data_IF_817820030909
#
_entry.id   IF_817820030909
#
_cell.length_a   1.000
_cell.length_b   1.000
_cell.length_c   1.000
_cell.angle_alpha   90.00
_cell.angle_beta   90.00
_cell.angle_gamma   90.00
#
_symmetry.space_group_name_H-M   'P 1'
#
loop_
_entity.id
_entity.type
_entity.pdbx_description
1 polymer ?
#
# COMPACT_ATOMS: atom_id res chain seq x y z
N UNK A 1 19.62 -5.69 -15.79
CA UNK A 1 18.39 -6.57 -15.81
C UNK A 1 18.48 -7.62 -14.65
N UNK A 2 17.89 -7.23 -13.31
CA UNK A 2 18.00 -8.32 -12.27
C UNK A 2 16.58 -9.10 -12.57
N UNK A 3 17.06 -10.47 -12.83
CA UNK A 3 15.89 -11.60 -13.11
C UNK A 3 15.93 -12.09 -11.01
N UNK A 4 14.28 -11.86 -10.79
CA UNK A 4 13.89 -11.87 -9.60
C UNK A 4 13.36 -13.42 -10.32
N UNK A 5 13.64 -14.63 -10.07
CA UNK A 5 13.00 -15.63 -9.73
C UNK A 5 12.28 -16.32 -8.30
N UNK A 6 11.24 -15.48 -8.08
CA UNK A 6 10.38 -15.88 -6.49
C UNK A 6 9.70 -17.25 -6.74
N UNK A 7 10.61 -18.42 -6.60
CA UNK A 7 9.79 -19.63 -6.72
C UNK A 7 8.50 -20.06 -6.06
N UNK A 8 7.76 -20.77 -6.38
CA UNK A 8 6.06 -20.98 -5.07
C UNK A 8 6.80 -21.42 -4.16
N UNK A 9 7.75 -22.29 -4.06
CA UNK A 9 8.43 -22.65 -2.48
C UNK A 9 8.42 -21.51 -1.27
N UNK A 10 8.69 -20.15 -1.97
CA UNK A 10 9.07 -19.06 -1.26
C UNK A 10 7.92 -18.45 -1.06
N UNK A 11 6.89 -18.01 -1.84
CA UNK A 11 5.82 -17.46 -1.21
C UNK A 11 4.93 -18.63 -0.43
N UNK A 12 5.08 -20.16 -0.92
CA UNK A 12 4.53 -21.11 0.11
C UNK A 12 5.44 -21.24 1.67
N UNK A 13 6.26 -20.97 1.41
CA UNK A 13 7.20 -20.64 2.87
C UNK A 13 6.81 -19.92 3.71
N UNK A 14 6.71 -18.77 3.19
CA UNK A 14 6.02 -17.51 3.29
C UNK A 14 4.31 -17.60 4.07
N UNK A 15 3.72 -18.17 3.53
CA UNK A 15 2.38 -18.56 3.86
C UNK A 15 1.98 -19.73 4.70
N UNK A 16 3.13 -20.93 5.00
CA UNK A 16 3.10 -22.12 5.87
C UNK A 16 4.53 -21.48 6.87
N UNK A 17 4.73 -20.09 6.71
CA UNK A 17 6.21 -19.80 7.87
C UNK A 17 4.98 -19.88 9.54
N UNK A 18 5.48 -20.10 10.53
CA UNK A 18 5.32 -20.25 11.69
C UNK A 18 5.02 -18.59 12.08
N UNK A 19 3.92 -18.21 12.72
CA UNK A 19 3.88 -16.83 13.08
C UNK A 19 4.85 -16.68 13.33
N UNK A 20 5.85 -15.48 13.04
CA UNK A 20 7.03 -14.65 13.62
C UNK A 20 6.59 -14.60 14.75
N UNK A 21 7.58 -15.05 15.82
CA UNK A 21 8.05 -14.33 17.07
C UNK A 21 6.85 -13.22 17.10
N UNK A 22 5.65 -12.58 17.49
CA UNK A 22 5.23 -11.63 17.64
C UNK A 22 5.47 -10.79 18.81
N UNK A 23 6.61 -10.22 18.42
CA UNK A 23 7.09 -8.97 19.27
C UNK A 23 5.76 -8.00 19.48
N UNK A 24 4.93 -7.82 20.93
CA UNK A 24 4.15 -6.82 20.76
C UNK A 24 5.18 -5.41 21.04
N UNK A 25 5.44 -4.47 20.17
CA UNK A 25 5.82 -3.23 20.66
C UNK A 25 4.92 -2.23 20.44
N UNK A 26 4.81 -2.20 21.71
CA UNK A 26 3.86 -1.18 22.34
C UNK A 26 4.18 -0.22 21.60
N UNK A 27 2.72 0.49 21.30
CA UNK A 27 3.01 1.99 20.05
C UNK A 27 2.69 2.84 21.65
N UNK A 28 3.39 3.98 21.98
CA UNK A 28 3.83 4.64 23.28
C UNK A 28 2.51 6.01 23.13
N UNK A 29 1.80 5.63 21.88
CA UNK A 29 0.34 6.80 21.55
C UNK A 29 -0.41 6.50 22.75
N UNK A 30 -1.02 7.57 23.43
CA UNK A 30 -1.95 7.83 23.99
C UNK A 30 -3.33 8.40 23.17
N UNK A 31 -3.61 7.54 22.31
CA UNK A 31 -5.08 7.47 21.73
C UNK A 31 -6.49 6.49 22.66
N UNK A 32 -7.79 6.94 22.49
CA UNK A 32 -8.72 6.11 22.86
C UNK A 32 -8.59 5.19 22.21
N UNK A 33 -9.11 3.89 23.60
CA UNK A 33 -8.76 2.40 22.43
C UNK A 33 -10.12 2.13 21.44
N UNK A 34 -10.91 3.27 21.55
CA UNK A 34 -11.94 2.99 20.50
C UNK A 34 -11.62 4.08 19.30
N UNK A 35 -10.61 4.31 19.18
CA UNK A 35 -9.73 5.02 17.85
C UNK A 35 -9.58 3.42 16.37
N UNK A 36 -9.83 3.91 15.07
CA UNK A 36 -9.84 2.95 14.18
C UNK A 36 -8.01 3.25 13.80
N UNK A 37 -7.52 2.29 14.07
CA UNK A 37 -6.10 2.60 13.57
C UNK A 37 -5.86 1.69 12.61
N UNK A 38 -5.01 2.31 11.55
CA UNK A 38 -5.07 1.94 10.25
C UNK A 38 -3.25 2.08 9.62
N UNK A 39 -2.79 1.04 9.22
CA UNK A 39 -1.38 0.84 8.52
C UNK A 39 -1.53 1.40 7.28
N UNK A 40 -1.14 2.66 6.94
CA UNK A 40 -0.83 3.37 5.56
C UNK A 40 0.02 2.59 4.58
N UNK A 41 0.96 2.04 5.46
CA UNK A 41 2.09 1.27 5.32
C UNK A 41 3.66 1.21 5.74
N UNK A 42 4.34 0.91 5.35
CA UNK A 42 5.76 0.64 5.64
C UNK A 42 7.03 0.58 4.90
N UNK A 43 7.87 1.67 5.39
CA UNK A 43 9.76 1.47 4.29
C UNK A 43 10.74 1.82 5.28
N UNK A 44 11.74 0.79 5.01
CA UNK A 44 12.87 1.35 5.65
C UNK A 44 12.95 1.31 7.50
N UNK A 45 12.12 0.40 7.89
CA UNK A 45 12.24 0.31 9.38
C UNK A 45 10.75 1.57 9.97
N UNK A 46 10.36 2.14 9.16
CA UNK A 46 9.57 3.21 9.43
C UNK A 46 7.80 2.48 9.10
N UNK A 47 7.27 3.38 10.15
CA UNK A 47 5.58 2.58 9.34
C UNK A 47 4.69 3.97 9.58
N UNK A 48 3.95 3.73 8.87
CA UNK A 48 3.25 5.59 8.44
C UNK A 48 1.68 4.61 9.01
N UNK A 49 1.05 5.18 9.64
CA UNK A 49 -0.04 5.03 10.43
C UNK A 49 -1.29 5.68 10.87
N UNK A 50 -2.49 5.80 10.43
CA UNK A 50 -3.91 6.80 10.18
C UNK A 50 -4.64 6.17 11.64
N UNK A 51 -5.06 7.57 12.17
CA UNK A 51 -5.39 7.08 13.25
C UNK A 51 -6.94 7.70 12.56
N UNK A 52 -7.85 7.50 12.99
CA UNK A 52 -9.48 7.65 12.85
C UNK A 52 -9.95 8.68 11.46
N UNK A 53 -8.97 7.73 10.69
CA UNK A 53 -9.21 8.32 9.34
C UNK A 53 -8.75 9.99 9.56
N UNK A 54 -8.25 10.63 10.27
CA UNK A 54 -7.63 11.91 10.89
C UNK A 54 -6.76 12.26 10.60
N UNK A 55 -6.06 11.64 11.68
CA UNK A 55 -4.41 12.45 12.41
C UNK A 55 -3.77 10.87 11.39
N UNK A 56 -1.76 11.37 10.61
CA UNK A 56 -1.26 10.50 9.88
C UNK A 56 0.05 10.70 10.67
N UNK A 57 0.66 9.71 11.21
CA UNK A 57 1.74 9.81 11.90
C UNK A 57 2.69 8.81 11.23
N UNK A 58 4.15 9.07 11.24
CA UNK A 58 4.95 8.67 11.03
C UNK A 58 5.63 7.93 12.50
N UNK A 59 5.92 6.60 12.30
CA UNK A 59 6.63 5.70 13.81
C UNK A 59 7.40 5.06 13.44
N UNK A 60 8.96 5.31 14.20
CA UNK A 60 9.96 4.03 14.24
C UNK A 60 10.09 3.62 15.30
N UNK A 61 9.25 2.45 15.44
CA UNK A 61 9.73 1.00 16.22
C UNK A 61 10.78 1.18 16.95
N UNK A 62 11.82 1.04 16.05
CA UNK A 62 12.99 0.81 16.82
C UNK A 62 13.67 1.74 17.53
N UNK A 63 13.35 2.83 17.29
CA UNK A 63 13.88 4.13 18.33
C UNK A 63 12.54 4.64 18.86
N UNK A 64 11.44 4.17 18.95
CA UNK A 64 10.23 4.62 19.98
C UNK A 64 10.03 5.62 19.45
N UNK A 65 10.39 5.96 17.99
CA UNK A 65 9.80 7.67 17.77
C UNK A 65 8.59 8.02 17.14
N UNK A 66 7.77 9.11 17.50
CA UNK A 66 6.65 9.48 16.89
C UNK A 66 6.60 10.74 16.09
N UNK A 67 5.59 11.01 14.83
CA UNK A 67 5.94 12.38 14.57
C UNK A 67 4.55 12.12 13.94
N UNK A 68 3.28 12.93 14.41
CA UNK A 68 2.60 13.06 14.17
C UNK A 68 2.93 14.55 12.67
N UNK A 69 1.88 13.61 11.80
CA UNK A 69 2.06 14.83 10.65
C UNK A 69 0.92 16.48 10.89
N UNK A 70 1.27 17.34 10.01
CA UNK A 70 0.76 18.34 9.84
C UNK A 70 -0.70 18.04 9.60
N UNK A 71 -1.76 18.80 9.89
CA UNK A 71 -2.96 18.50 9.34
C UNK A 71 -2.78 18.54 7.31
N UNK A 72 -3.28 17.44 7.36
CA UNK A 72 -3.45 17.56 5.41
C UNK A 72 -4.74 18.60 4.75
N UNK A 73 -5.50 19.14 5.57
CA UNK A 73 -6.64 20.21 5.09
C UNK A 73 -7.60 19.24 4.43
N UNK A 74 -7.42 18.11 4.48
CA UNK A 74 -8.53 17.27 3.94
C UNK A 74 -10.04 17.23 4.63
N UNK A 75 -10.96 17.69 4.02
CA UNK A 75 -11.90 18.02 4.36
C UNK A 75 -12.97 16.79 5.16
N UNK A 76 -12.97 15.25 4.54
CA UNK A 76 -13.29 14.40 5.08
C UNK A 76 -12.24 13.60 4.63
N UNK A 77 -11.21 13.11 5.57
CA UNK A 77 -10.43 12.63 5.42
C UNK A 77 -10.64 10.72 5.14
N UNK A 78 -12.13 10.32 5.86
CA UNK A 78 -12.60 8.79 5.68
C UNK A 78 -12.87 8.46 4.93
N UNK A 79 -12.57 8.79 3.56
CA UNK A 79 -12.91 8.89 2.02
C UNK A 79 -11.30 8.72 0.82
N UNK A 80 -10.52 9.28 2.37
CA UNK A 80 -8.50 9.42 1.98
C UNK A 80 -8.15 8.36 1.40
N UNK A 81 -7.40 8.01 0.59
CA UNK A 81 -6.75 7.02 0.74
C UNK A 81 -4.83 7.88 0.92
N UNK A 82 -4.58 7.30 2.08
CA UNK A 82 -3.11 7.28 2.24
C UNK A 82 -2.24 6.31 1.73
N UNK A 83 -0.99 6.50 0.94
CA UNK A 83 0.21 5.82 0.77
C UNK A 83 1.44 6.25 1.26
N UNK A 84 2.44 5.53 2.04
CA UNK A 84 3.82 5.67 2.47
C UNK A 84 4.53 4.91 1.53
N UNK A 85 5.93 5.71 1.26
CA UNK A 85 7.17 5.41 0.56
C UNK A 85 8.04 6.03 1.15
N UNK A 86 9.64 5.90 0.27
CA UNK A 86 10.66 6.32 0.46
C UNK A 86 11.18 7.04 -0.84
N UNK A 87 11.82 8.14 -1.34
CA UNK A 87 11.79 8.60 -2.38
C UNK A 87 13.39 8.74 -2.22
N UNK A 88 14.28 7.92 -2.80
CA UNK A 88 16.05 7.32 -2.80
C UNK A 88 16.89 8.72 -2.91
N UNK A 89 16.22 9.33 -4.46
CA UNK A 89 16.86 10.23 -4.94
C UNK A 89 16.93 11.67 -3.96
N UNK A 90 15.69 11.95 -3.08
CA UNK A 90 15.77 13.08 -2.14
C UNK A 90 16.01 12.42 -1.10
N UNK A 91 16.02 11.04 -0.69
CA UNK A 91 16.49 11.19 0.76
C UNK A 91 15.80 11.42 2.14
N UNK A 92 14.04 11.24 1.06
CA UNK A 92 12.76 11.86 1.97
C UNK A 92 11.97 10.49 2.24
N UNK A 93 11.40 10.39 3.35
CA UNK A 93 10.02 9.77 3.48
C UNK A 93 8.56 10.96 3.06
N UNK A 94 8.20 10.01 2.39
CA UNK A 94 6.96 10.27 1.57
C UNK A 94 5.86 10.28 2.00
N UNK A 95 4.47 10.99 2.49
CA UNK A 95 3.24 10.25 2.67
C UNK A 95 2.24 11.16 1.26
N UNK A 96 1.38 10.53 0.34
CA UNK A 96 0.41 10.67 -0.74
C UNK A 96 -0.94 10.51 0.63
N UNK A 97 -1.54 11.63 0.18
CA UNK A 97 -3.27 11.71 0.03
C UNK A 97 -3.63 11.82 -0.73
N UNK A 98 -4.72 11.11 -1.28
CA UNK A 98 -5.63 11.31 -2.47
C UNK A 98 -7.01 11.56 -1.90
N UNK A 99 -7.79 12.24 -2.13
CA UNK A 99 -9.36 12.16 -1.71
C UNK A 99 -10.21 13.49 -2.28
N UNK A 100 -10.91 13.22 -2.76
CA UNK A 100 -11.81 14.74 -2.75
C UNK A 100 -11.34 15.35 -4.52
N UNK A 101 -10.81 14.39 -5.25
CA UNK A 101 -9.99 14.83 -6.36
C UNK A 101 -8.85 15.75 -6.65
N UNK A 102 -8.50 15.99 -5.01
CA UNK A 102 -7.60 16.27 -4.53
C UNK A 102 -6.37 15.26 -4.09
N UNK A 103 -5.09 15.28 -4.83
CA UNK A 103 -3.78 14.94 -4.40
C UNK A 103 -3.09 15.44 -3.53
N UNK A 104 -2.61 15.60 -2.29
CA UNK A 104 -1.19 16.19 -1.45
C UNK A 104 -0.51 15.38 -1.13
N UNK A 105 0.74 15.30 -0.74
CA UNK A 105 2.21 15.06 -0.78
C UNK A 105 2.92 15.66 0.44
N UNK A 106 2.82 14.69 1.49
CA UNK A 106 3.91 15.74 2.31
C UNK A 106 5.39 14.95 1.88
N UNK A 107 6.28 15.79 1.99
CA UNK A 107 7.63 15.95 2.71
C UNK A 107 7.69 15.61 3.93
N UNK A 108 9.19 14.60 4.51
CA UNK A 108 9.34 14.05 5.92
C UNK A 108 10.18 15.72 6.42
N UNK A 109 11.04 15.95 5.56
CA UNK A 109 12.44 17.06 5.55
C UNK A 109 12.11 18.44 5.32
N UNK A 110 11.25 18.81 4.25
CA UNK A 110 10.04 19.81 4.90
C UNK A 110 9.16 20.34 5.73
N UNK A 111 8.35 18.95 6.20
CA UNK A 111 7.58 18.89 7.41
C UNK A 111 6.31 19.55 6.76
N UNK A 112 5.85 19.41 5.20
CA UNK A 112 5.18 20.27 4.80
C UNK A 112 4.07 19.38 3.89
N UNK A 113 2.66 19.72 3.51
CA UNK A 113 1.91 19.24 2.14
C UNK A 113 2.01 20.07 1.45
N UNK A 114 1.83 19.46 0.20
CA UNK A 114 2.25 20.17 -1.12
C UNK A 114 1.12 19.69 -1.96
N UNK A 115 0.44 20.20 -3.15
CA UNK A 115 -0.51 19.96 -3.75
C UNK A 115 0.10 19.05 -5.10
N UNK A 116 -0.43 18.14 -5.68
CA UNK A 116 -0.21 17.52 -6.41
C UNK A 116 -0.98 17.23 -7.73
N UNK A 117 -0.62 18.49 -9.06
CA UNK A 117 -1.40 18.60 -9.92
C UNK A 117 -1.39 16.90 -10.92
N UNK A 118 -2.54 17.18 -12.28
CA UNK A 118 -2.58 16.24 -13.10
C UNK A 118 -3.13 14.76 -12.96
N UNK A 119 -3.81 14.93 -11.16
CA UNK A 119 -4.74 13.12 -10.94
C UNK A 119 -6.01 13.71 -11.66
N UNK A 120 -6.17 12.73 -12.30
CA UNK A 120 -7.38 12.42 -13.32
C UNK A 120 -8.32 11.36 -12.94
N UNK A 121 -8.39 10.72 -12.06
CA UNK A 121 -8.60 9.72 -11.73
C UNK A 121 -10.16 9.67 -10.54
N UNK A 122 -10.82 8.92 -10.75
CA UNK A 122 -12.09 8.83 -8.97
C UNK A 122 -10.75 8.36 -8.14
N UNK A 123 -11.60 9.02 -7.01
CA UNK A 123 -11.43 8.79 -5.81
C UNK A 123 -10.67 6.96 -5.72
N UNK A 124 -9.41 6.26 -5.17
CA UNK A 124 -9.38 4.91 -5.13
C UNK A 124 -10.14 4.26 -4.23
N UNK A 125 -9.92 2.64 -4.16
CA UNK A 125 -10.57 2.03 -3.46
C UNK A 125 -9.67 2.58 -1.59
N UNK A 126 -10.59 2.78 -0.90
CA UNK A 126 -9.63 2.97 0.11
C UNK A 126 -8.51 1.85 0.85
N UNK A 127 -7.73 2.08 1.53
CA UNK A 127 -6.65 0.75 2.27
C UNK A 127 -6.10 -0.18 1.16
N UNK A 128 -6.07 0.46 -0.25
CA UNK A 128 -5.06 -0.10 -1.19
C UNK A 128 -3.79 0.21 -1.65
N UNK A 129 -2.82 0.68 -1.12
CA UNK A 129 -1.54 1.15 -1.17
C UNK A 129 -0.12 0.53 -1.37
N UNK A 130 0.42 -0.01 -1.99
CA UNK A 130 1.77 -0.64 -1.93
C UNK A 130 2.73 0.11 -2.49
N UNK A 131 3.38 0.08 -1.58
CA UNK A 131 4.95 0.85 -2.37
C UNK A 131 6.35 -0.18 -2.96
N UNK A 132 6.58 -0.28 -4.10
CA UNK A 132 8.05 -0.51 -4.54
C UNK A 132 8.43 0.03 -5.49
N UNK A 133 9.84 0.19 -5.74
CA UNK A 133 10.60 0.86 -6.58
C UNK A 133 10.42 1.89 -6.75
N UNK A 134 10.44 2.67 -5.69
CA UNK A 134 10.69 3.96 -5.18
C UNK A 134 8.98 4.57 -5.47
N UNK A 135 7.96 3.91 -6.25
CA UNK A 135 6.62 4.61 -6.68
C UNK A 135 5.76 3.62 -5.55
N UNK A 136 4.67 4.53 -5.65
CA UNK A 136 3.15 4.01 -4.77
C UNK A 136 2.30 3.79 -5.74
N UNK A 137 1.66 2.70 -5.36
CA UNK A 137 0.78 2.02 -6.46
C UNK A 137 -0.64 1.99 -5.68
N UNK A 138 -1.91 2.18 -6.56
CA UNK A 138 -3.31 2.16 -6.22
C UNK A 138 -3.78 1.61 -6.83
N UNK A 139 -5.56 1.06 -6.51
CA UNK A 139 -6.78 0.76 -7.62
C UNK A 139 -6.80 2.11 -7.62
N UNK A 140 -7.59 2.45 -9.30
CA UNK A 140 -8.75 3.69 -8.66
C UNK A 140 -9.59 2.91 -10.16
N UNK A 141 -10.83 3.48 -10.36
CA UNK A 141 -11.37 3.45 -11.45
C UNK A 141 -11.53 4.46 -12.45
N UNK A 142 -11.49 4.01 -13.53
CA UNK A 142 -11.42 5.36 -14.86
C UNK A 142 -13.28 5.00 -15.49
N UNK A 143 -13.93 6.07 -15.39
CA UNK A 143 -14.88 6.41 -15.95
C UNK A 143 -14.72 6.00 -17.63
N UNK A 144 -15.53 5.29 -18.24
CA UNK A 144 -15.61 5.03 -19.76
C UNK A 144 -16.83 5.82 -20.29
N UNK A 145 -17.02 6.58 -19.60
CA UNK A 145 -18.73 6.94 -19.64
C UNK A 145 -19.68 6.14 -19.85
N UNK A 146 -20.87 6.13 -20.19
CA UNK A 146 -22.90 5.67 -19.78
C UNK A 146 -22.55 4.72 -18.25
N UNK A 147 -22.33 5.73 -17.45
CA UNK A 147 -22.01 4.76 -16.23
C UNK A 147 -21.01 3.41 -16.02
N UNK A 148 -20.33 2.96 -16.88
CA UNK A 148 -19.44 2.18 -16.83
C UNK A 148 -17.59 2.58 -16.49
N UNK A 149 -16.94 1.85 -15.39
CA UNK A 149 -15.87 2.17 -14.88
C UNK A 149 -15.09 0.79 -14.91
N UNK A 150 -14.11 1.09 -15.29
CA UNK A 150 -12.93 -0.12 -15.34
C UNK A 150 -12.04 0.44 -14.16
N UNK A 151 -11.29 -0.77 -13.59
CA UNK A 151 -10.05 -0.57 -12.40
C UNK A 151 -8.76 -0.51 -12.99
N UNK A 152 -8.14 0.34 -13.07
CA UNK A 152 -6.78 0.48 -13.38
C UNK A 152 -5.41 0.30 -12.38
N UNK A 153 -4.38 -0.22 -12.35
CA UNK A 153 -3.80 0.10 -11.34
C UNK A 153 -2.84 1.17 -12.11
N UNK A 154 -2.68 2.35 -10.91
CA UNK A 154 -2.04 3.46 -10.96
C UNK A 154 -0.98 3.55 -10.15
N UNK A 155 0.53 4.35 -10.27
CA UNK A 155 1.73 4.47 -9.57
C UNK A 155 2.03 5.94 -9.69
N UNK A 156 2.16 6.53 -8.65
CA UNK A 156 2.91 7.39 -8.21
C UNK A 156 4.03 7.53 -8.04
N UNK A 157 5.11 7.91 -8.67
CA UNK A 157 6.90 7.95 -9.08
C UNK A 157 6.97 9.42 -7.57
N UNK A 158 7.37 8.95 -6.36
CA UNK A 158 7.87 9.47 -5.47
C UNK A 158 8.97 10.87 -6.08
N UNK A 159 9.89 10.13 -6.75
CA UNK A 159 11.12 11.26 -7.50
C UNK A 159 10.65 11.98 -8.17
N UNK A 160 9.95 11.77 -9.46
CA UNK A 160 9.67 12.60 -10.22
C UNK A 160 8.43 13.26 -9.96
N UNK A 161 7.60 12.64 -9.00
CA UNK A 161 5.99 13.08 -8.63
C UNK A 161 4.85 13.25 -10.23
N UNK A 162 5.17 11.93 -11.00
CA UNK A 162 4.33 11.71 -11.83
C UNK A 162 3.66 10.45 -11.51
N UNK A 163 2.18 10.61 -12.45
CA UNK A 163 1.48 9.28 -12.30
C UNK A 163 1.54 8.95 -13.85
N UNK A 164 1.46 7.28 -13.69
CA UNK A 164 1.28 6.54 -15.00
C UNK A 164 0.92 5.34 -14.57
N UNK A 165 -0.53 5.00 -15.47
CA UNK A 165 -1.31 3.80 -15.44
C UNK A 165 -0.39 2.47 -15.49
N UNK A 166 -0.42 1.61 -15.09
CA UNK A 166 -0.01 0.17 -15.05
C UNK A 166 -1.10 -0.98 -15.34
N UNK A 167 -1.02 -1.89 -16.07
CA UNK A 167 -1.52 -2.90 -16.77
C UNK A 167 -2.11 -3.99 -15.71
N UNK A 168 -3.15 -4.61 -15.80
CA UNK A 168 -3.46 -5.48 -14.64
C UNK A 168 -3.06 -6.89 -15.84
N UNK A 169 -3.15 -8.04 -14.91
CA UNK A 169 -2.66 -9.59 -15.57
C UNK A 169 -3.99 -9.58 -16.53
N UNK A 170 -5.51 -9.25 -16.24
CA UNK A 170 -6.79 -10.03 -16.53
C UNK A 170 -7.79 -8.32 -16.33
N UNK A 171 -8.12 -7.83 -16.92
CA UNK A 171 -9.43 -6.61 -16.87
C UNK A 171 -10.84 -7.41 -16.44
N UNK A 172 -10.72 -8.49 -16.15
CA UNK A 172 -12.32 -8.65 -15.85
C UNK A 172 -12.36 -9.31 -14.57
N UNK A 173 -11.53 -9.42 -13.95
CA UNK A 173 -11.52 -9.65 -12.17
C UNK A 173 -12.30 -8.99 -11.73
N UNK A 174 -13.48 -9.28 -10.49
CA UNK A 174 -14.29 -9.03 -9.79
C UNK A 174 -13.61 -8.17 -8.79
N UNK A 175 -12.92 -8.77 -8.19
CA UNK A 175 -12.35 -8.44 -6.58
C UNK A 175 -10.52 -8.02 -6.50
N UNK A 176 -9.92 -7.10 -6.45
CA UNK A 176 -8.75 -7.26 -6.20
C UNK A 176 -8.40 -6.12 -5.27
N UNK A 177 -6.75 -6.48 -4.78
CA UNK A 177 -5.53 -5.65 -3.87
C UNK A 177 -4.43 -5.70 -4.60
N UNK A 178 -4.10 -5.00 -3.70
CA UNK A 178 -2.23 -4.62 -4.29
C UNK A 178 -1.53 -5.40 -2.54
N UNK A 179 -0.50 -5.59 -2.96
CA UNK A 179 0.25 -6.25 -1.43
C UNK A 179 1.86 -5.97 -2.24
N UNK A 180 2.89 -6.44 -1.16
CA UNK A 180 4.47 -6.48 -1.62
C UNK A 180 4.88 -7.72 -1.11
N UNK A 181 5.95 -8.16 -1.74
CA UNK A 181 6.42 -9.62 -0.76
C UNK A 181 8.04 -9.36 -1.15
N UNK A 182 8.27 -8.76 -0.21
CA UNK A 182 9.88 -8.81 -0.27
C UNK A 182 10.21 -7.24 -1.50
N UNK A 183 10.79 -7.37 -2.74
CA UNK A 183 11.18 -6.61 -3.55
C UNK A 183 9.92 -6.79 -4.93
N UNK A 184 9.15 -7.37 -4.98
CA UNK A 184 8.15 -7.72 -6.28
C UNK A 184 7.38 -7.09 -5.49
N UNK A 185 6.36 -7.10 -6.69
CA UNK A 185 5.11 -6.18 -6.79
C UNK A 185 3.35 -7.24 -6.89
N UNK A 186 2.95 -7.36 -6.04
CA UNK A 186 1.67 -8.56 -6.10
C UNK A 186 0.72 -7.98 -6.85
N UNK A 187 -0.45 -8.90 -7.29
CA UNK A 187 -1.73 -8.39 -7.09
C UNK A 187 -2.49 -9.97 -6.73
N UNK A 188 -3.01 -9.47 -5.22
CA UNK A 188 -4.25 -10.54 -5.02
C UNK A 188 -5.71 -10.46 -6.15
N UNK A 189 -6.24 -11.38 -6.16
CA UNK A 189 -7.52 -11.38 -7.01
C UNK A 189 -8.48 -12.42 -6.23
N UNK A 190 -9.38 -12.09 -5.89
CA UNK A 190 -10.55 -12.94 -5.12
C UNK A 190 -11.37 -13.15 -6.22
N UNK A 191 -11.91 -15.08 -5.82
CA UNK A 191 -12.44 -15.64 -6.93
C UNK A 191 -12.80 -16.56 -6.66
N UNK A 192 -13.71 -16.97 -5.17
CA UNK A 192 -13.32 -18.40 -4.50
C UNK A 192 -12.36 -18.81 -4.22
N UNK A 193 -11.30 -17.82 -3.88
CA UNK A 193 -10.31 -18.43 -3.02
C UNK A 193 -9.95 -17.01 -3.83
N UNK A 194 -8.18 -16.71 -3.10
CA UNK A 194 -6.82 -15.94 -3.74
C UNK A 194 -6.03 -15.90 -5.24
N UNK A 195 -6.32 -15.58 -6.04
CA UNK A 195 -4.95 -15.56 -6.96
C UNK A 195 -4.47 -15.17 -6.95
N UNK A 196 -2.77 -15.25 -6.85
CA UNK A 196 -1.52 -14.60 -6.44
C UNK A 196 -1.26 -14.47 -7.56
N UNK A 197 -1.06 -13.35 -8.30
CA UNK A 197 0.05 -12.91 -9.41
C UNK A 197 1.10 -11.80 -9.36
N UNK A 198 2.34 -12.49 -9.87
CA UNK A 198 3.40 -11.31 -9.87
C UNK A 198 3.47 -11.02 -10.58
N UNK A 199 4.13 -9.60 -10.87
CA UNK A 199 4.34 -8.90 -11.85
C UNK A 199 6.40 -9.14 -12.08
N UNK A 200 6.60 -9.81 -12.73
CA UNK A 200 7.84 -10.55 -12.88
C UNK A 200 9.14 -9.11 -13.36
N UNK A 201 8.65 -8.29 -14.50
CA UNK A 201 9.61 -6.93 -15.13
C UNK A 201 8.62 -6.08 -14.77
N UNK A 202 8.59 -5.05 -14.17
CA UNK A 202 8.13 -3.97 -13.72
C UNK A 202 7.59 -3.32 -14.87
N UNK A 203 5.94 -2.81 -14.82
CA UNK A 203 5.47 -2.24 -16.02
C UNK A 203 5.25 -2.84 -17.34
N UNK A 204 5.82 -4.09 -17.47
CA UNK A 204 5.48 -5.27 -18.69
C UNK A 204 4.25 -6.18 -18.21
N UNK A 205 3.22 -6.06 -18.74
CA UNK A 205 2.03 -6.36 -18.90
C UNK A 205 1.93 -8.01 -18.79
N UNK A 206 3.10 -8.25 -20.26
CA UNK A 206 3.00 -9.84 -20.58
C UNK A 206 4.17 -10.51 -19.31
N UNK A 207 4.65 -9.92 -18.37
CA UNK A 207 5.24 -10.10 -17.30
C UNK A 207 4.58 -10.85 -16.12
N UNK A 208 3.38 -10.37 -15.85
CA UNK A 208 2.30 -10.96 -14.91
C UNK A 208 2.01 -12.55 -15.13
N UNK A 209 2.31 -13.36 -14.23
CA UNK A 209 2.29 -14.55 -13.80
C UNK A 209 1.21 -15.09 -12.64
N UNK A 210 0.59 -16.03 -13.18
CA UNK A 210 -0.05 -16.56 -11.83
C UNK A 210 0.77 -17.75 -11.33
N UNK A 211 1.25 -17.40 -9.51
CA UNK A 211 2.37 -18.22 -9.14
C UNK A 211 1.27 -18.93 -7.81
N UNK A 212 -0.02 -19.00 -7.24
CA UNK A 212 -0.65 -19.87 -7.12
C UNK A 212 -1.90 -19.41 -6.62
N UNK A 213 -2.70 -19.95 -5.73
CA UNK A 213 -4.28 -20.18 -5.30
C UNK A 213 -4.11 -20.34 -3.85
N UNK A 214 -4.68 -19.58 -3.10
CA UNK A 214 -5.14 -19.53 -1.32
C UNK A 214 -6.48 -20.12 -1.56
N UNK A 215 -6.94 -20.90 -0.98
CA UNK A 215 -8.47 -21.24 -0.80
C UNK A 215 -8.88 -20.33 0.52
N UNK A 216 -10.36 -20.13 0.80
CA UNK A 216 -10.81 -19.28 1.57
C UNK A 216 -10.67 -19.68 3.46
N UNK A 217 -10.13 -20.82 3.48
CA UNK A 217 -9.81 -21.35 4.83
C UNK A 217 -9.07 -20.84 5.68
N UNK A 218 -8.33 -20.06 5.49
CA UNK A 218 -7.44 -18.56 6.55
C UNK A 218 -7.94 -17.50 6.38
N UNK A 219 -7.94 -16.79 7.70
CA UNK A 219 -8.59 -15.86 7.98
C UNK A 219 -8.04 -14.48 7.47
N UNK A 220 -8.84 -14.19 6.03
CA UNK A 220 -7.84 -13.51 5.12
C UNK A 220 -7.43 -12.22 5.30
N UNK A 221 -7.87 -11.69 6.80
CA UNK A 221 -7.67 -10.12 6.84
C UNK A 221 -6.50 -10.22 7.48
N UNK A 222 -5.91 -10.92 8.66
CA UNK A 222 -4.77 -11.20 8.45
C UNK A 222 -3.24 -11.13 7.61
N UNK A 223 -4.07 -11.93 6.98
CA UNK A 223 -2.80 -12.51 5.33
C UNK A 223 -2.67 -11.10 4.60
N UNK A 224 -3.88 -10.39 4.69
CA UNK A 224 -3.77 -9.12 3.88
C UNK A 224 -2.87 -8.35 4.61
N UNK A 225 -3.00 -8.11 5.40
CA UNK A 225 -2.18 -7.44 6.53
C UNK A 225 -0.26 -7.99 6.20
N UNK A 226 -0.64 -8.93 6.50
CA UNK A 226 1.12 -9.56 6.68
C UNK A 226 1.51 -9.74 4.86
N UNK A 227 0.90 -9.59 4.20
CA UNK A 227 1.75 -9.45 2.88
C UNK A 227 1.45 -7.75 2.17
N UNK A 228 1.53 -7.19 3.15
CA UNK A 228 1.30 -5.46 2.85
C UNK A 228 2.73 -5.34 3.93
N UNK A 229 3.27 -5.95 4.97
CA UNK A 229 4.14 -5.75 5.70
C UNK A 229 4.94 -7.32 6.21
N UNK A 230 5.39 -7.68 4.59
CA UNK A 230 6.38 -8.67 4.72
C UNK A 230 8.18 -8.17 4.94
N UNK A 231 8.32 -6.88 5.60
CA UNK A 231 9.57 -6.47 6.32
C UNK A 231 9.08 -5.72 7.27
N UNK A 232 8.41 -5.89 8.07
CA UNK A 232 7.64 -5.83 9.61
C UNK A 232 7.80 -6.83 10.26
N UNK A 233 8.08 -7.47 11.54
CA UNK A 233 7.71 -8.28 12.05
C UNK A 233 5.87 -8.11 12.25
N UNK A 234 4.93 -8.49 11.97
CA UNK A 234 3.66 -8.48 12.12
C UNK A 234 3.46 -7.66 14.16
N UNK A 235 3.26 -6.48 13.30
CA UNK A 235 2.66 -5.94 14.59
C UNK A 235 1.53 -5.60 14.72
N UNK A 236 1.05 -6.16 15.88
CA UNK A 236 -0.75 -6.16 16.65
C UNK A 236 -0.82 -4.71 17.03
N UNK A 237 -1.54 -4.27 16.76
CA UNK A 237 -2.15 -2.84 17.56
C UNK A 237 -3.33 -3.77 18.28
N UNK A 238 -2.99 -3.26 19.86
CA UNK A 238 -4.09 -3.28 20.97
C UNK A 238 -5.29 -2.39 21.28
#
# INVERSE_FOLDING_TARGET
MLHFELKWSALQSALNAPPLEETDINCPMNYNPKSITTIVGSCNGSVCIGIDNKDVFLWNPYIRKFKKLPDSGFKYLSHALFGFGYDNFKDDYKVIGIGNMEVKLYGRKTASWKIIEGYKYNDPLPQQCAFVNGKLHFIVHISLGNNRYVPKIVSFDLANETFREVDFPNPDFSKRSLGVLGDAFHNLIEHDGVDVWIMKEYGVRQSWTKVGFVPFFINTYDSFIALRCSRLRMVKFC
#
